data_IF_524117755187
#
_entry.id   IF_524117755187
#
_cell.length_a   1.000
_cell.length_b   1.000
_cell.length_c   1.000
_cell.angle_alpha   90.00
_cell.angle_beta   90.00
_cell.angle_gamma   90.00
#
_symmetry.space_group_name_H-M   'P 1'
#
loop_
_entity.id
_entity.type
_entity.pdbx_description
1 polymer ?
#
# COMPACT_ATOMS: atom_id res chain seq x y z
N UNK A 1 9.85 -4.19 26.00
CA UNK A 1 10.93 -4.05 25.28
C UNK A 1 9.95 -3.95 23.43
N UNK A 2 10.64 -4.31 23.21
CA UNK A 2 10.31 -4.16 21.38
C UNK A 2 9.00 -5.10 21.15
N UNK A 3 9.32 -6.26 22.04
CA UNK A 3 8.41 -7.61 21.74
C UNK A 3 7.06 -7.05 22.56
N UNK A 4 7.50 -6.14 23.45
CA UNK A 4 5.73 -5.64 24.14
C UNK A 4 5.14 -5.01 23.79
N UNK A 5 5.96 -3.98 23.02
CA UNK A 5 4.92 -2.58 21.91
C UNK A 5 4.23 -3.86 20.75
N UNK A 6 4.95 -4.48 20.34
CA UNK A 6 4.25 -5.03 19.14
C UNK A 6 3.10 -6.31 19.46
N UNK A 7 3.36 -6.98 20.71
CA UNK A 7 1.84 -7.39 21.54
C UNK A 7 0.56 -6.45 21.78
N UNK A 8 1.37 -4.82 22.04
CA UNK A 8 0.47 -4.14 22.39
C UNK A 8 -0.22 -4.18 21.49
N UNK A 9 0.04 -3.57 20.07
CA UNK A 9 -0.19 -2.74 19.12
C UNK A 9 -0.78 -3.85 18.26
N UNK A 10 -0.88 -5.02 18.69
CA UNK A 10 -1.94 -6.54 18.50
C UNK A 10 -3.36 -6.23 18.91
N UNK A 11 -3.24 -6.26 20.19
CA UNK A 11 -4.39 -6.51 21.35
C UNK A 11 -5.32 -4.84 20.94
N UNK A 12 -4.92 -4.05 20.31
CA UNK A 12 -5.84 -2.74 19.67
C UNK A 12 -6.08 -2.81 18.45
N UNK A 13 -5.84 -4.12 17.70
CA UNK A 13 -6.02 -4.32 16.47
C UNK A 13 -5.59 -3.53 15.55
N UNK A 14 -4.24 -3.52 15.72
CA UNK A 14 -3.46 -2.48 14.63
C UNK A 14 -2.84 -3.49 13.22
N UNK A 15 -2.78 -3.30 12.17
CA UNK A 15 -2.57 -4.55 11.39
C UNK A 15 -1.32 -3.81 10.47
N UNK A 16 -0.38 -4.20 10.27
CA UNK A 16 0.53 -3.67 8.81
C UNK A 16 0.34 -4.96 7.62
N UNK A 17 0.43 -4.28 6.62
CA UNK A 17 -0.10 -4.94 5.33
C UNK A 17 0.68 -4.45 4.26
N UNK A 18 1.36 -5.03 3.52
CA UNK A 18 2.63 -4.77 2.23
C UNK A 18 1.45 -4.85 1.29
N UNK A 19 1.52 -3.59 0.53
CA UNK A 19 1.16 -3.96 -0.72
C UNK A 19 1.95 -3.76 -1.76
N UNK A 20 2.16 -4.97 -2.53
CA UNK A 20 2.85 -4.16 -3.85
C UNK A 20 2.01 -4.24 -5.12
N UNK A 21 2.38 -2.68 -5.92
CA UNK A 21 1.68 -2.89 -6.87
C UNK A 21 2.52 -2.15 -8.15
N UNK A 22 1.94 -2.04 -9.53
CA UNK A 22 2.64 -1.16 -10.49
C UNK A 22 1.50 -0.45 -11.08
N UNK A 23 2.64 0.69 -11.87
CA UNK A 23 2.04 2.13 -12.54
C UNK A 23 2.83 2.20 -13.46
N UNK A 24 2.20 3.26 -14.48
CA UNK A 24 2.87 3.99 -15.29
C UNK A 24 2.99 5.44 -15.05
N UNK A 25 2.39 5.59 -14.25
CA UNK A 25 2.29 7.42 -13.71
C UNK A 25 2.74 7.31 -12.35
N UNK A 26 4.20 7.92 -12.21
CA UNK A 26 4.48 8.10 -10.48
C UNK A 26 3.80 9.09 -9.88
N UNK A 27 2.88 9.65 -10.75
CA UNK A 27 1.95 10.36 -9.92
C UNK A 27 0.72 9.75 -8.39
N UNK A 28 0.75 8.42 -9.39
CA UNK A 28 -0.49 7.99 -8.73
C UNK A 28 0.03 7.33 -7.38
N UNK A 29 1.48 7.00 -7.48
CA UNK A 29 1.49 7.11 -5.64
C UNK A 29 1.44 8.46 -4.53
N UNK A 30 1.38 9.53 -5.51
CA UNK A 30 1.36 10.46 -4.24
C UNK A 30 -0.76 10.12 -3.90
N UNK A 31 -1.21 10.07 -5.38
CA UNK A 31 -3.10 9.42 -4.93
C UNK A 31 -3.02 8.60 -3.75
N UNK A 32 -2.20 7.77 -4.31
CA UNK A 32 -2.55 6.37 -3.47
C UNK A 32 -2.13 6.84 -1.89
N UNK A 33 -1.27 7.33 -1.26
CA UNK A 33 -0.63 7.61 0.07
C UNK A 33 -1.81 8.71 0.41
N UNK A 34 -2.21 9.63 -0.35
CA UNK A 34 -3.19 10.60 0.03
C UNK A 34 -4.76 9.90 0.22
N UNK A 35 -5.16 8.72 -0.36
CA UNK A 35 -6.29 7.68 -0.03
C UNK A 35 -6.04 6.94 0.93
N UNK A 36 -5.14 7.20 1.37
CA UNK A 36 -4.98 5.98 2.40
C UNK A 36 -5.09 7.10 3.53
N UNK A 37 -4.48 7.77 3.90
CA UNK A 37 -4.39 8.98 4.64
C UNK A 37 -6.44 9.54 4.64
N UNK A 38 -7.04 9.33 4.40
CA UNK A 38 -8.92 9.57 4.17
C UNK A 38 -9.14 8.65 4.74
N UNK A 39 -8.85 7.66 4.65
CA UNK A 39 -9.17 6.01 5.32
C UNK A 39 -8.31 5.93 6.68
N UNK A 40 -7.44 6.77 7.47
CA UNK A 40 -7.00 6.44 8.37
C UNK A 40 -6.14 5.71 8.82
N UNK A 41 -5.44 5.32 7.55
CA UNK A 41 -4.53 4.58 7.25
C UNK A 41 -2.93 5.30 7.22
N UNK A 42 -1.91 4.56 7.87
CA UNK A 42 -0.31 5.03 8.39
C UNK A 42 0.08 4.38 6.72
N UNK A 43 0.82 5.06 5.93
CA UNK A 43 2.09 4.89 4.89
C UNK A 43 3.53 4.93 6.28
N UNK A 44 3.58 3.52 6.56
CA UNK A 44 5.13 3.58 7.45
C UNK A 44 6.47 3.66 6.36
N UNK A 45 6.24 3.51 5.28
CA UNK A 45 7.36 3.17 4.55
C UNK A 45 6.90 2.75 3.12
N UNK A 46 7.82 3.07 2.33
CA UNK A 46 7.41 2.76 0.63
C UNK A 46 8.47 2.72 0.18
N UNK A 47 9.01 1.61 -1.06
CA UNK A 47 9.88 1.43 -1.96
C UNK A 47 9.45 1.47 -3.14
N UNK A 48 10.26 2.06 -3.99
CA UNK A 48 9.90 2.13 -5.61
C UNK A 48 11.02 2.11 -6.23
N UNK A 49 10.88 1.07 -7.57
CA UNK A 49 11.99 1.11 -8.22
C UNK A 49 11.43 0.98 -9.93
N UNK A 50 11.97 1.82 -10.80
CA UNK A 50 12.15 2.25 -11.92
C UNK A 50 12.46 1.05 -13.44
N UNK A 51 11.46 0.20 -13.51
CA UNK A 51 11.73 -0.20 -14.90
C UNK A 51 11.45 0.40 -16.46
N UNK A 52 12.19 0.25 -17.55
CA UNK A 52 11.25 0.40 -18.71
C UNK A 52 11.71 -0.69 -19.41
N UNK A 53 10.24 -0.83 -20.22
CA UNK A 53 9.73 -2.07 -20.10
C UNK A 53 8.88 -1.45 -21.58
N UNK A 54 9.13 -2.15 -22.61
CA UNK A 54 8.01 -1.71 -24.01
C UNK A 54 8.24 -0.54 -24.31
N UNK A 55 8.94 0.00 -23.67
CA UNK A 55 8.94 2.18 -24.86
C UNK A 55 8.46 2.25 -23.63
N UNK A 56 8.23 2.08 -22.52
CA UNK A 56 7.05 2.40 -21.08
C UNK A 56 8.28 2.43 -19.84
N UNK A 57 8.25 3.75 -18.80
CA UNK A 57 8.77 3.37 -17.08
C UNK A 57 7.49 3.04 -16.91
N UNK A 58 7.86 1.61 -16.33
CA UNK A 58 6.93 1.25 -15.41
C UNK A 58 7.24 1.66 -14.17
N UNK A 59 6.99 1.91 -12.71
CA UNK A 59 7.48 2.16 -11.42
C UNK A 59 6.70 0.96 -10.42
N UNK A 60 7.89 -0.11 -9.98
CA UNK A 60 6.59 -1.13 -9.54
C UNK A 60 7.57 -0.41 -7.68
N UNK A 61 6.01 -0.29 -6.79
CA UNK A 61 6.35 -0.10 -5.24
C UNK A 61 5.55 -1.28 -4.40
N UNK A 62 6.38 -1.11 -3.13
CA UNK A 62 6.03 -1.94 -2.17
C UNK A 62 6.00 -0.46 -0.98
N UNK A 63 4.86 -0.79 -0.68
CA UNK A 63 4.46 0.17 0.21
C UNK A 63 3.80 -0.65 1.75
N UNK A 64 4.69 -0.55 2.72
CA UNK A 64 4.34 -0.80 4.23
C UNK A 64 2.66 0.26 4.87
N UNK A 65 1.60 -0.04 4.68
CA UNK A 65 0.23 0.11 5.38
C UNK A 65 0.13 -0.18 6.91
N UNK A 66 -0.24 0.86 7.93
CA UNK A 66 -0.51 0.12 9.43
C UNK A 66 -2.15 0.49 9.35
N UNK A 67 -3.03 0.14 9.88
CA UNK A 67 -4.69 0.81 10.11
C UNK A 67 -4.88 -0.33 11.05
N UNK A 68 -5.95 0.25 11.70
CA UNK A 68 -7.26 -0.98 12.13
C UNK A 68 -8.38 -1.40 11.15
N UNK A 69 -8.36 -3.25 11.49
CA UNK A 69 -9.69 -3.52 10.84
C UNK A 69 -9.71 -3.53 8.59
N UNK A 70 -7.90 -3.22 8.43
CA UNK A 70 -7.57 -3.26 7.45
C UNK A 70 -7.95 -4.63 6.75
N UNK A 71 -8.52 -5.31 5.67
CA UNK A 71 -7.69 -7.00 5.15
C UNK A 71 -8.05 -6.52 3.52
N UNK A 72 -7.64 -7.53 3.09
CA UNK A 72 -6.86 -7.80 1.87
C UNK A 72 -8.19 -7.41 0.73
N UNK A 73 -9.10 -7.92 0.32
CA UNK A 73 -10.31 -7.85 -0.33
C UNK A 73 -10.85 -6.45 -0.36
N UNK A 74 -10.81 -5.60 1.00
CA UNK A 74 -11.61 -4.13 0.94
C UNK A 74 -10.53 -3.36 0.31
N UNK A 75 -9.03 -3.99 0.39
CA UNK A 75 -7.67 -3.05 -0.18
C UNK A 75 -8.23 -3.28 -2.06
N UNK A 76 -7.77 -4.86 -2.66
CA UNK A 76 -8.31 -4.61 -3.81
C UNK A 76 -9.65 -4.06 -4.37
N UNK A 77 -10.73 -4.14 -3.92
CA UNK A 77 -11.94 -3.23 -4.31
C UNK A 77 -11.55 -1.56 -4.37
N UNK A 78 -10.68 -1.48 -3.58
CA UNK A 78 -10.52 0.03 -3.72
C UNK A 78 -9.47 0.33 -4.30
N UNK A 79 -8.45 -0.29 -4.93
CA UNK A 79 -7.86 0.05 -5.95
C UNK A 79 -8.21 -0.38 -6.99
N UNK A 80 -9.47 -1.35 -7.19
CA UNK A 80 -10.03 -1.46 -8.79
C UNK A 80 -11.03 -0.45 -8.90
N UNK A 81 -11.84 -0.15 -7.97
CA UNK A 81 -12.55 1.45 -7.70
C UNK A 81 -11.70 2.87 -7.93
N UNK A 82 -10.69 3.11 -7.59
CA UNK A 82 -10.46 4.10 -7.16
C UNK A 82 -8.92 4.36 -7.81
N UNK A 83 -8.11 3.50 -8.62
CA UNK A 83 -6.89 3.19 -9.20
C UNK A 83 -6.64 2.24 -10.09
N UNK A 84 -8.16 2.31 -11.15
CA UNK A 84 -7.94 1.41 -11.76
C UNK A 84 -6.91 0.94 -12.87
N UNK A 85 -5.82 1.79 -13.39
CA UNK A 85 -4.58 2.22 -14.07
C UNK A 85 -3.93 1.43 -13.33
N UNK A 86 -3.71 0.97 -11.80
CA UNK A 86 -3.22 0.18 -11.12
C UNK A 86 -2.96 -1.10 -11.22
N UNK A 87 -2.13 -1.57 -10.92
CA UNK A 87 -1.93 -3.19 -11.27
C UNK A 87 -1.60 -3.29 -10.10
N UNK A 88 -2.54 -3.89 -8.70
CA UNK A 88 -1.96 -4.76 -7.71
C UNK A 88 -1.50 -6.00 -8.21
N UNK A 89 -0.10 -6.38 -7.40
CA UNK A 89 0.88 -7.57 -7.82
C UNK A 89 0.87 -8.67 -6.09
N UNK A 90 0.63 -7.88 -5.35
CA UNK A 90 0.38 -8.50 -4.44
C UNK A 90 0.00 -8.16 -2.62
N UNK A 91 -0.61 -8.42 -2.21
CA UNK A 91 -0.78 -7.93 -0.69
C UNK A 91 -0.45 -9.14 0.43
N UNK A 92 0.43 -8.47 1.51
CA UNK A 92 0.22 -9.65 2.39
C UNK A 92 0.53 -8.61 3.94
#
# INVERSE_FOLDING_TARGET
>A
GLETLSYFFKSIGLRNMMIDFSTDDKEAIKRVSKKFNTRNYVVVSYEMTEAYTNGKNVYHVSMVVKAKRMNEEGLLLMFLQDFPDITVTRII
#
